data_IF_815522116581
#
_entry.id   IF_815522116581
#
_cell.length_a   1.000
_cell.length_b   1.000
_cell.length_c   1.000
_cell.angle_alpha   90.00
_cell.angle_beta   90.00
_cell.angle_gamma   90.00
#
_symmetry.space_group_name_H-M   'P 1'
#
loop_
_entity.id
_entity.type
_entity.pdbx_description
1 polymer ?
#
# COMPACT_ATOMS: atom_id res chain seq x y z
N UNK A 1 -8.91 0.91 -22.83
CA UNK A 1 -10.29 0.44 -23.61
C UNK A 1 -10.31 1.60 -24.65
N UNK A 2 -9.78 2.51 -24.68
CA UNK A 2 -9.82 3.96 -25.65
C UNK A 2 -9.33 3.55 -26.67
N UNK A 3 -9.67 2.94 -27.87
CA UNK A 3 -8.99 3.06 -29.58
C UNK A 3 -8.27 3.97 -29.39
N UNK A 4 -7.47 4.01 -30.45
CA UNK A 4 -6.05 5.06 -30.78
C UNK A 4 -6.73 5.67 -32.18
N UNK A 5 -6.78 7.31 -31.60
CA UNK A 5 -7.25 8.31 -32.45
C UNK A 5 -7.08 8.16 -34.08
N UNK A 6 -5.84 7.08 -34.35
CA UNK A 6 -5.38 6.73 -35.42
C UNK A 6 -6.36 6.15 -36.91
N UNK A 7 -7.19 4.82 -35.72
CA UNK A 7 -8.26 4.02 -36.44
C UNK A 7 -9.38 4.59 -36.69
N UNK A 8 -9.76 5.91 -36.16
CA UNK A 8 -11.19 6.29 -36.43
C UNK A 8 -10.81 7.86 -37.18
N UNK A 9 -9.92 8.37 -38.15
CA UNK A 9 -10.19 9.11 -38.19
C UNK A 9 -11.38 9.87 -39.03
N UNK A 10 -12.27 9.07 -39.86
CA UNK A 10 -13.01 9.55 -40.44
C UNK A 10 -14.28 10.12 -40.07
N UNK A 11 -14.53 9.30 -38.73
CA UNK A 11 -15.52 10.23 -37.62
C UNK A 11 -14.93 11.29 -36.73
N UNK A 12 -13.70 11.26 -36.25
CA UNK A 12 -13.09 12.64 -36.38
C UNK A 12 -13.69 13.74 -37.21
N UNK A 13 -13.02 13.48 -38.01
CA UNK A 13 -13.66 14.52 -39.63
C UNK A 13 -15.09 14.55 -39.76
N UNK A 14 -15.55 14.05 -39.55
CA UNK A 14 -17.35 14.21 -39.18
C UNK A 14 -17.86 15.40 -38.51
N UNK A 15 -16.68 15.66 -37.50
CA UNK A 15 -17.26 16.37 -36.35
C UNK A 15 -16.70 17.76 -37.11
N UNK A 16 -18.05 19.20 -37.46
CA UNK A 16 -17.19 19.87 -38.06
C UNK A 16 -16.04 21.11 -37.33
N UNK A 17 -16.30 21.01 -35.76
CA UNK A 17 -15.22 21.96 -35.15
C UNK A 17 -13.93 21.27 -35.42
N UNK A 18 -13.90 19.75 -34.77
CA UNK A 18 -12.61 19.29 -35.45
C UNK A 18 -11.80 19.35 -36.34
N UNK A 19 -13.09 19.20 -37.38
CA UNK A 19 -12.39 19.43 -38.92
C UNK A 19 -11.64 20.48 -39.06
N UNK A 20 -12.30 21.82 -38.66
CA UNK A 20 -11.58 23.13 -39.08
C UNK A 20 -10.05 23.00 -37.85
N UNK A 21 -10.28 22.45 -36.94
CA UNK A 21 -8.78 22.68 -35.85
C UNK A 21 -7.88 21.78 -37.07
N UNK A 22 -8.10 20.93 -36.95
CA UNK A 22 -7.37 19.56 -37.70
C UNK A 22 -6.76 19.89 -39.14
N UNK A 23 -7.77 20.80 -39.91
CA UNK A 23 -7.25 22.03 -40.98
C UNK A 23 -6.39 23.16 -40.98
N UNK A 24 -6.55 23.57 -39.41
CA UNK A 24 -5.81 24.77 -39.32
C UNK A 24 -4.08 24.15 -38.89
N UNK A 25 -4.65 23.04 -37.87
CA UNK A 25 -3.51 22.12 -37.76
C UNK A 25 -2.41 21.69 -38.44
N UNK A 26 -2.96 20.78 -39.18
CA UNK A 26 -2.21 20.41 -40.62
C UNK A 26 -1.92 21.57 -41.74
N UNK A 27 -2.60 22.52 -41.87
CA UNK A 27 -1.57 23.64 -42.26
C UNK A 27 -0.04 24.09 -41.75
N UNK A 28 -0.38 24.59 -40.51
CA UNK A 28 0.77 24.68 -39.30
C UNK A 28 2.09 23.97 -39.51
N UNK A 29 1.45 22.50 -39.47
CA UNK A 29 2.94 21.27 -39.13
C UNK A 29 2.93 21.31 -40.78
N UNK A 30 2.52 21.48 -41.87
CA UNK A 30 2.80 21.49 -43.28
C UNK A 30 3.84 22.63 -43.82
N UNK A 31 3.64 23.84 -43.08
CA UNK A 31 4.26 24.86 -43.48
C UNK A 31 5.96 24.47 -42.20
N UNK A 32 5.49 23.94 -41.53
CA UNK A 32 7.15 23.34 -40.32
C UNK A 32 7.61 22.51 -40.96
N UNK A 33 7.29 21.76 -41.62
CA UNK A 33 7.63 20.54 -42.98
C UNK A 33 8.33 20.83 -43.96
N UNK A 34 7.73 21.74 -44.39
CA UNK A 34 8.82 22.71 -46.00
C UNK A 34 9.67 22.84 -45.35
N UNK A 35 9.89 24.03 -44.13
CA UNK A 35 11.07 24.69 -43.80
C UNK A 35 12.17 23.83 -43.35
N UNK A 36 11.76 22.82 -42.36
CA UNK A 36 13.02 22.05 -42.16
C UNK A 36 13.42 21.14 -43.60
N UNK A 37 12.76 20.63 -44.39
CA UNK A 37 12.98 19.86 -45.66
C UNK A 37 13.78 21.17 -46.54
N UNK A 38 13.55 22.29 -46.59
CA UNK A 38 14.02 23.31 -47.07
C UNK A 38 15.58 23.73 -46.41
N UNK A 39 15.78 23.53 -45.01
CA UNK A 39 17.38 23.37 -44.24
C UNK A 39 17.64 22.48 -44.59
N UNK A 40 17.27 21.25 -45.04
CA UNK A 40 17.89 20.21 -44.68
C UNK A 40 18.47 19.88 -46.24
N UNK A 41 17.80 20.94 -47.23
CA UNK A 41 18.75 20.39 -48.94
C UNK A 41 20.15 20.97 -49.08
N UNK A 42 20.99 20.53 -49.73
CA UNK A 42 22.27 20.16 -49.70
C UNK A 42 22.66 21.89 -50.43
N UNK A 43 23.39 23.07 -50.02
CA UNK A 43 24.00 23.34 -51.03
C UNK A 43 24.87 22.56 -51.60
N UNK A 44 25.67 22.40 -52.97
CA UNK A 44 26.29 22.38 -53.30
C UNK A 44 27.72 22.25 -52.70
N UNK A 45 28.48 21.44 -51.57
CA UNK A 45 29.73 21.80 -50.83
C UNK A 45 30.62 21.38 -51.80
N UNK A 46 31.59 21.22 -52.39
CA UNK A 46 32.52 20.71 -53.04
C UNK A 46 33.73 20.34 -51.78
N UNK A 47 33.55 18.83 -51.51
CA UNK A 47 34.52 18.25 -51.06
C UNK A 47 34.49 17.91 -49.72
N UNK A 48 34.54 17.06 -48.84
CA UNK A 48 35.62 16.25 -47.84
C UNK A 48 34.72 14.94 -47.53
N UNK A 49 35.73 14.37 -47.05
CA UNK A 49 36.15 13.06 -46.80
C UNK A 49 34.97 11.68 -46.43
N UNK A 50 35.14 10.72 -46.37
CA UNK A 50 34.40 9.90 -45.50
C UNK A 50 34.47 9.67 -44.29
N UNK A 51 33.50 9.69 -43.41
CA UNK A 51 33.83 9.35 -41.79
C UNK A 51 33.39 8.26 -41.39
N UNK A 52 33.71 7.44 -40.24
CA UNK A 52 33.93 5.60 -40.18
C UNK A 52 32.18 5.13 -39.35
N UNK A 53 31.90 4.81 -39.51
CA UNK A 53 31.10 3.74 -39.31
C UNK A 53 30.92 3.77 -37.84
N UNK A 54 29.61 3.76 -37.47
CA UNK A 54 28.99 3.69 -36.12
C UNK A 54 29.11 2.14 -35.45
N UNK A 55 29.58 2.03 -34.39
CA UNK A 55 29.61 0.92 -33.77
C UNK A 55 28.39 -0.08 -33.36
N UNK A 56 28.33 -1.07 -33.56
CA UNK A 56 27.08 -2.10 -33.08
C UNK A 56 27.24 -2.17 -32.08
N UNK A 57 25.83 -1.69 -31.29
CA UNK A 57 25.00 -2.52 -29.95
C UNK A 57 24.53 -1.52 -29.75
N UNK A 58 23.23 -1.57 -29.51
CA UNK A 58 22.40 -0.61 -28.30
C UNK A 58 20.43 -0.95 -28.88
N UNK A 59 20.38 -1.47 -28.14
CA UNK A 59 18.34 -1.83 -28.15
C UNK A 59 17.55 -1.79 -29.13
N UNK A 60 17.57 -2.88 -29.13
CA UNK A 60 16.35 -3.52 -30.02
C UNK A 60 15.11 -4.05 -29.32
N UNK A 61 14.26 -2.70 -28.70
CA UNK A 61 13.30 -2.86 -27.68
C UNK A 61 12.50 -1.83 -28.26
N UNK A 62 11.12 -1.92 -28.97
CA UNK A 62 10.23 -0.46 -29.15
C UNK A 62 10.37 0.57 -30.36
N UNK A 63 9.91 -0.13 -31.61
CA UNK A 63 9.29 0.28 -32.70
C UNK A 63 8.51 -0.73 -33.18
N UNK A 64 7.29 -0.49 -32.70
CA UNK A 64 5.95 -0.71 -33.13
C UNK A 64 5.20 -0.02 -33.00
N UNK A 65 5.04 1.66 -33.23
CA UNK A 65 4.28 2.33 -33.05
C UNK A 65 4.02 2.88 -34.70
N UNK A 66 3.26 3.28 -35.11
CA UNK A 66 2.99 3.85 -36.25
C UNK A 66 3.18 5.62 -36.78
N UNK A 67 4.98 5.45 -36.32
CA UNK A 67 5.50 6.40 -36.87
C UNK A 67 5.47 7.20 -38.22
N UNK A 68 5.41 7.70 -38.36
CA UNK A 68 5.11 8.74 -39.52
C UNK A 68 6.58 8.28 -40.12
N UNK A 69 7.08 7.99 -41.35
CA UNK A 69 7.98 8.32 -41.63
C UNK A 69 8.60 9.62 -42.16
N UNK A 70 9.99 10.12 -41.06
CA UNK A 70 10.25 11.52 -41.20
C UNK A 70 10.36 12.12 -42.56
N UNK A 71 10.32 11.50 -43.49
CA UNK A 71 10.89 11.85 -44.87
C UNK A 71 9.30 12.09 -45.84
N UNK A 72 7.72 11.62 -44.94
CA UNK A 72 6.85 12.30 -45.43
C UNK A 72 6.13 13.75 -45.21
N UNK A 73 5.14 14.03 -45.90
CA UNK A 73 4.76 15.44 -45.44
C UNK A 73 3.57 15.17 -44.55
N UNK A 74 3.33 15.86 -43.49
CA UNK A 74 2.28 15.97 -42.70
C UNK A 74 0.63 15.46 -43.58
N UNK A 75 0.19 14.67 -42.75
CA UNK A 75 -1.06 14.70 -43.46
C UNK A 75 -2.46 15.16 -42.29
N UNK A 76 -3.95 15.22 -43.15
CA UNK A 76 -5.02 16.16 -42.35
C UNK A 76 -5.34 14.86 -41.50
N UNK A 77 -5.20 13.58 -41.66
CA UNK A 77 -5.70 12.93 -41.02
C UNK A 77 -4.43 12.46 -39.93
N UNK A 78 -3.46 12.57 -39.80
CA UNK A 78 -2.83 12.84 -38.53
C UNK A 78 -2.54 13.79 -37.88
N UNK A 79 -3.00 15.38 -38.46
CA UNK A 79 -3.55 16.37 -37.31
C UNK A 79 -4.43 16.45 -36.48
N UNK A 80 -5.80 15.45 -37.66
CA UNK A 80 -6.93 15.33 -36.44
C UNK A 80 -6.61 14.07 -35.35
N UNK A 81 -6.09 13.14 -35.73
CA UNK A 81 -5.61 11.85 -34.58
C UNK A 81 -5.25 12.69 -33.52
N UNK A 82 -3.53 13.27 -34.04
CA UNK A 82 -3.55 14.18 -32.48
C UNK A 82 -3.69 15.31 -31.96
N UNK A 83 -5.02 15.94 -32.41
CA UNK A 83 -5.83 16.84 -31.68
C UNK A 83 -6.67 16.07 -30.86
N UNK A 84 -7.46 14.85 -31.41
CA UNK A 84 -8.12 13.84 -30.38
C UNK A 84 -7.00 13.17 -29.26
N UNK A 85 -5.87 12.66 -29.63
CA UNK A 85 -5.00 12.56 -28.71
C UNK A 85 -5.11 13.26 -27.32
N UNK A 86 -4.11 14.26 -27.55
CA UNK A 86 -4.27 15.31 -27.17
C UNK A 86 -5.20 15.84 -26.06
N UNK A 87 -6.67 15.65 -26.40
CA UNK A 87 -7.78 16.05 -25.86
C UNK A 87 -8.25 14.71 -24.71
N UNK A 88 -8.14 13.60 -25.44
CA UNK A 88 -8.12 12.07 -24.54
C UNK A 88 -6.82 12.00 -23.15
N UNK A 89 -5.40 12.13 -23.71
CA UNK A 89 -4.41 12.57 -22.66
C UNK A 89 -4.91 13.53 -21.97
N UNK A 90 -5.16 14.76 -21.71
CA UNK A 90 -5.53 15.73 -20.94
C UNK A 90 -6.94 15.31 -19.75
N UNK A 91 -8.10 14.25 -20.31
CA UNK A 91 -8.82 13.27 -19.77
C UNK A 91 -7.93 12.73 -18.82
N UNK A 92 -6.74 11.73 -19.05
CA UNK A 92 -6.25 10.54 -18.24
C UNK A 92 -5.14 11.71 -17.02
N UNK A 93 -5.10 12.88 -17.44
CA UNK A 93 -4.29 13.84 -16.44
C UNK A 93 -5.06 14.33 -15.50
N UNK A 94 -6.64 14.46 -15.69
CA UNK A 94 -7.51 14.75 -14.59
C UNK A 94 -7.87 13.54 -14.19
N UNK A 95 -7.49 12.68 -14.51
CA UNK A 95 -8.14 11.55 -13.69
C UNK A 95 -6.75 10.83 -12.63
N UNK A 96 -6.23 10.93 -12.90
CA UNK A 96 -4.84 10.86 -12.42
C UNK A 96 -4.75 11.44 -10.93
N UNK A 97 -5.43 13.00 -10.97
CA UNK A 97 -5.15 13.68 -10.00
C UNK A 97 -5.68 13.30 -8.70
N UNK A 98 -5.42 12.90 -7.41
CA UNK A 98 -6.28 12.57 -6.53
C UNK A 98 -7.20 13.03 -6.03
N UNK A 99 -7.70 14.76 -6.19
CA UNK A 99 -8.76 15.16 -5.96
C UNK A 99 -9.80 15.07 -6.83
N UNK A 100 -9.66 14.55 -7.77
CA UNK A 100 -10.35 14.10 -9.04
C UNK A 100 -11.39 12.69 -8.47
N UNK A 101 -10.73 12.21 -7.56
CA UNK A 101 -11.06 10.47 -6.98
C UNK A 101 -12.31 10.46 -7.15
N UNK A 102 -13.33 10.88 -6.78
CA UNK A 102 -14.61 11.15 -6.52
C UNK A 102 -15.29 12.21 -7.39
N UNK A 103 -15.05 12.97 -8.52
CA UNK A 103 -15.30 13.40 -9.31
C UNK A 103 -16.20 13.33 -10.01
N UNK A 104 -17.44 13.19 -10.07
CA UNK A 104 -18.09 12.44 -11.33
C UNK A 104 -18.28 13.01 -12.55
N UNK A 105 -18.15 14.22 -12.50
CA UNK A 105 -17.70 14.75 -14.22
C UNK A 105 -16.74 14.79 -14.94
N UNK A 106 -15.69 14.17 -14.16
CA UNK A 106 -14.66 13.70 -15.10
C UNK A 106 -14.98 12.53 -15.29
N UNK A 107 -15.66 11.22 -14.05
CA UNK A 107 -15.29 9.94 -14.49
C UNK A 107 -16.66 9.90 -15.28
N UNK A 108 -17.56 10.75 -15.45
CA UNK A 108 -18.81 10.20 -16.39
C UNK A 108 -17.96 10.73 -17.79
N UNK A 109 -17.14 11.78 -17.88
CA UNK A 109 -16.51 12.21 -19.43
C UNK A 109 -15.72 10.21 -19.48
N UNK A 110 -14.78 10.49 -18.92
CA UNK A 110 -14.01 9.04 -18.78
C UNK A 110 -15.23 7.42 -19.54
N UNK A 111 -16.48 7.50 -18.30
CA UNK A 111 -17.40 6.39 -19.27
C UNK A 111 -17.74 6.57 -20.35
N UNK A 112 -17.94 8.00 -20.75
CA UNK A 112 -18.56 8.46 -22.33
C UNK A 112 -17.95 8.06 -23.01
N UNK A 113 -16.48 7.91 -23.37
CA UNK A 113 -15.56 7.48 -23.81
C UNK A 113 -15.01 6.21 -24.26
N UNK A 114 -14.69 5.80 -23.36
CA UNK A 114 -14.82 4.15 -23.12
C UNK A 114 -16.01 3.62 -23.59
N UNK A 115 -17.42 4.11 -23.07
CA UNK A 115 -18.78 3.37 -24.07
C UNK A 115 -18.52 3.98 -25.24
N UNK A 116 -17.88 5.01 -25.91
CA UNK A 116 -17.99 5.44 -27.59
C UNK A 116 -16.76 4.25 -27.79
N UNK A 117 -15.64 3.96 -28.08
CA UNK A 117 -14.51 3.59 -27.76
C UNK A 117 -15.50 1.37 -28.42
N UNK A 118 -16.17 1.16 -26.98
CA UNK A 118 -17.00 0.10 -27.16
C UNK A 118 -17.63 0.30 -28.44
N UNK A 119 -18.42 1.16 -28.53
CA UNK A 119 -19.21 1.18 -29.55
C UNK A 119 -18.76 1.20 -31.43
N UNK A 120 -17.72 1.47 -31.20
CA UNK A 120 -16.56 1.45 -32.39
C UNK A 120 -16.34 0.11 -32.71
N UNK A 121 -15.83 -0.81 -31.76
CA UNK A 121 -15.37 -1.77 -32.10
C UNK A 121 -16.59 -2.43 -32.13
N UNK A 122 -17.61 -2.48 -31.66
CA UNK A 122 -18.91 -3.87 -31.69
C UNK A 122 -19.43 -3.43 -33.05
N UNK A 123 -19.00 -1.85 -33.35
CA UNK A 123 -19.62 -1.64 -35.08
C UNK A 123 -18.75 -2.50 -36.13
N UNK A 124 -17.22 -2.49 -35.77
CA UNK A 124 -15.96 -2.88 -36.96
C UNK A 124 -16.17 -4.91 -36.62
N UNK A 125 -16.99 -4.96 -35.86
CA UNK A 125 -17.02 -6.39 -35.32
C UNK A 125 -19.02 -7.15 -35.59
N UNK A 126 -19.33 -6.38 -36.57
CA UNK A 126 -20.74 -6.55 -36.84
C UNK A 126 -20.86 -8.03 -37.67
N UNK A 127 -19.86 -8.22 -38.09
CA UNK A 127 -19.94 -8.81 -38.77
C UNK A 127 -19.45 -10.85 -38.14
N UNK A 128 -19.00 -10.45 -37.14
CA UNK A 128 -18.58 -11.95 -36.34
C UNK A 128 -19.35 -13.11 -36.18
N UNK A 129 -19.04 -14.29 -36.24
CA UNK A 129 -20.62 -15.37 -35.99
C UNK A 129 -21.29 -14.90 -34.81
N UNK A 130 -20.35 -14.29 -33.56
CA UNK A 130 -20.95 -13.94 -32.10
C UNK A 130 -21.07 -12.88 -31.95
N UNK A 131 -21.74 -11.96 -32.82
CA UNK A 131 -20.98 -10.47 -32.60
C UNK A 131 -22.39 -9.95 -31.55
N UNK A 132 -23.71 -10.52 -31.54
CA UNK A 132 -24.43 -10.54 -30.61
C UNK A 132 -24.35 -10.56 -29.42
N UNK A 133 -23.57 -11.79 -28.54
CA UNK A 133 -23.30 -12.17 -28.10
C UNK A 133 -21.73 -11.75 -27.13
N UNK A 134 -20.79 -11.52 -28.17
CA UNK A 134 -19.26 -11.15 -27.33
C UNK A 134 -19.06 -9.59 -28.17
N UNK A 135 -19.82 -8.71 -28.94
CA UNK A 135 -19.66 -7.28 -29.19
C UNK A 135 -21.48 -6.76 -28.80
N UNK A 136 -21.68 -6.49 -28.31
CA UNK A 136 -22.66 -6.07 -27.80
C UNK A 136 -22.60 -4.56 -27.20
N UNK A 137 -23.08 -3.42 -28.27
CA UNK A 137 -23.04 -2.22 -28.35
C UNK A 137 -23.84 -1.46 -26.76
N UNK A 138 -24.91 -2.26 -26.25
CA UNK A 138 -25.67 -2.21 -25.10
C UNK A 138 -24.77 -2.60 -23.84
N UNK A 139 -23.80 -3.21 -24.01
CA UNK A 139 -23.33 -4.13 -22.26
C UNK A 139 -21.90 -3.59 -22.91
N UNK A 140 -20.84 -3.18 -21.85
CA UNK A 140 -19.76 -3.42 -21.85
C UNK A 140 -19.12 -4.63 -21.51
N UNK A 141 -18.00 -4.63 -21.96
CA UNK A 141 -17.31 -6.05 -21.40
C UNK A 141 -16.93 -5.98 -20.09
N UNK A 142 -16.90 -7.35 -19.78
CA UNK A 142 -16.60 -7.52 -17.79
C UNK A 142 -15.22 -7.49 -17.66
N UNK A 143 -14.69 -6.76 -16.62
CA UNK A 143 -13.07 -6.66 -16.66
C UNK A 143 -13.09 -7.85 -15.71
N UNK A 144 -11.72 -8.85 -15.87
CA UNK A 144 -11.75 -9.82 -14.99
C UNK A 144 -10.17 -9.95 -14.78
N UNK A 145 -9.37 -9.56 -13.43
CA UNK A 145 -8.55 -9.56 -12.78
C UNK A 145 -8.11 -10.81 -11.88
N UNK A 146 -7.39 -11.93 -12.56
CA UNK A 146 -6.49 -13.14 -11.65
C UNK A 146 -6.52 -13.07 -10.82
N UNK A 147 -5.14 -12.37 -10.74
CA UNK A 147 -4.56 -12.26 -9.42
C UNK A 147 -4.63 -11.03 -9.06
N UNK A 148 -5.53 -10.41 -7.92
CA UNK A 148 -6.26 -8.85 -8.33
C UNK A 148 -5.40 -8.52 -6.85
N UNK A 149 -5.00 -9.31 -6.13
CA UNK A 149 -4.23 -8.95 -5.00
C UNK A 149 -4.94 -7.87 -4.05
N UNK A 150 -4.51 -6.84 -3.62
CA UNK A 150 -5.18 -5.61 -3.37
C UNK A 150 -6.74 -4.99 -3.66
N UNK A 151 -6.78 -5.41 -4.78
CA UNK A 151 -7.71 -5.19 -5.60
C UNK A 151 -8.24 -4.19 -6.47
N UNK A 152 -6.94 -2.71 -6.13
CA UNK A 152 -7.11 -1.67 -7.32
C UNK A 152 -7.35 -1.44 -8.77
N UNK A 153 -7.24 -2.50 -9.01
CA UNK A 153 -7.19 -2.80 -11.02
C UNK A 153 -9.09 -3.04 -10.94
N UNK A 154 -9.37 -4.11 -10.16
CA UNK A 154 -10.93 -4.13 -10.30
C UNK A 154 -11.94 -3.06 -9.73
N UNK A 155 -11.62 -2.42 -8.69
CA UNK A 155 -11.48 -1.22 -8.25
C UNK A 155 -11.93 0.29 -9.57
N UNK A 156 -10.69 0.38 -9.87
CA UNK A 156 -10.76 1.32 -11.01
C UNK A 156 -11.42 1.18 -12.32
N UNK A 157 -11.62 -0.20 -12.70
CA UNK A 157 -12.65 -0.71 -13.90
C UNK A 157 -13.97 -0.57 -13.05
N UNK A 158 -14.64 -0.85 -11.95
CA UNK A 158 -15.72 -0.69 -11.38
C UNK A 158 -15.95 1.51 -11.31
N UNK A 159 -14.90 1.67 -11.16
CA UNK A 159 -14.96 3.46 -10.80
C UNK A 159 -15.67 4.13 -12.40
N UNK A 160 -14.75 3.08 -13.49
CA UNK A 160 -15.33 3.26 -14.94
C UNK A 160 -16.26 2.86 -15.72
N UNK A 161 -17.15 2.05 -15.20
CA UNK A 161 -18.34 1.77 -15.11
C UNK A 161 -18.41 0.55 -15.81
N UNK A 162 -17.06 -0.04 -15.46
CA UNK A 162 -16.92 -1.92 -15.92
C UNK A 162 -17.59 -2.46 -14.81
N UNK A 163 -18.10 -3.46 -15.70
CA UNK A 163 -18.86 -4.99 -14.20
C UNK A 163 -17.37 -5.67 -14.02
N UNK A 164 -16.77 -5.55 -13.00
CA UNK A 164 -15.63 -5.88 -12.61
C UNK A 164 -15.38 -7.58 -11.84
N UNK A 165 -14.35 -8.44 -12.78
CA UNK A 165 -14.27 -10.28 -11.66
C UNK A 165 -13.18 -10.22 -11.02
N UNK A 166 -12.89 -10.18 -10.01
CA UNK A 166 -11.75 -10.42 -9.43
C UNK A 166 -11.27 -12.27 -8.68
N UNK A 167 -9.80 -12.55 -8.68
CA UNK A 167 -9.84 -13.45 -7.80
C UNK A 167 -8.45 -13.41 -7.91
N UNK A 168 -8.21 -14.46 -6.63
CA UNK A 168 -6.66 -14.13 -5.76
C UNK A 168 -7.12 -15.82 -4.95
N UNK A 169 -5.56 -16.60 -4.88
CA UNK A 169 -5.23 -17.67 -3.85
C UNK A 169 -5.54 -17.04 -2.12
N UNK A 170 -4.59 -15.86 -2.10
CA UNK A 170 -4.85 -15.29 -0.62
C UNK A 170 -6.03 -15.30 -0.20
N UNK A 171 -6.76 -15.97 0.62
CA UNK A 171 -8.33 -15.85 1.17
C UNK A 171 -8.00 -13.92 1.95
N UNK A 172 -7.14 -13.38 2.35
CA UNK A 172 -6.88 -12.04 2.78
C UNK A 172 -7.40 -11.43 1.71
N UNK A 173 -6.77 -11.77 0.29
CA UNK A 173 -6.63 -11.00 -0.89
C UNK A 173 -7.83 -10.89 -1.56
N UNK A 174 -8.71 -11.77 -1.47
CA UNK A 174 -9.93 -12.45 -1.54
C UNK A 174 -10.84 -11.29 -0.18
N UNK A 175 -11.14 -11.42 0.58
CA UNK A 175 -11.84 -10.99 1.65
C UNK A 175 -11.40 -9.20 1.31
N UNK A 176 -10.43 -8.61 0.74
CA UNK A 176 -10.13 -7.40 0.95
C UNK A 176 -10.85 -6.84 -0.33
N UNK A 177 -10.49 -7.77 -1.78
CA UNK A 177 -11.36 -7.39 -2.81
C UNK A 177 -13.09 -7.56 -2.72
N UNK A 178 -13.56 -8.38 -1.87
CA UNK A 178 -15.12 -8.24 -1.54
C UNK A 178 -15.82 -7.17 -0.48
N UNK A 179 -14.30 -6.63 0.03
CA UNK A 179 -15.05 -5.19 1.21
C UNK A 179 -15.24 -4.08 0.24
N UNK A 180 -13.73 -4.17 -1.11
CA UNK A 180 -13.96 -3.12 -1.42
C UNK A 180 -14.68 -3.11 -2.96
N UNK A 181 -15.29 -4.04 -3.60
CA UNK A 181 -15.61 -4.10 -4.59
C UNK A 181 -16.96 -4.71 -5.36
N UNK A 182 -17.36 -5.57 -4.12
CA UNK A 182 -18.32 -6.84 -3.86
C UNK A 182 -19.52 -5.97 -3.39
N UNK A 183 -19.45 -6.23 -2.30
CA UNK A 183 -20.11 -5.63 -1.00
C UNK A 183 -20.49 -4.35 -1.20
N UNK A 184 -19.87 -3.18 -1.40
CA UNK A 184 -20.21 -1.51 -0.96
C UNK A 184 -21.67 -1.40 -1.68
N UNK A 185 -21.27 -1.41 -3.37
CA UNK A 185 -22.34 -1.35 -4.34
C UNK A 185 -23.73 -1.92 -4.16
N UNK A 186 -23.67 -3.50 -3.73
CA UNK A 186 -24.86 -3.61 -3.17
C UNK A 186 -25.54 -3.27 -2.38
N UNK A 187 -25.38 -2.48 -1.44
CA UNK A 187 -25.79 -1.35 -0.09
C UNK A 187 -25.39 0.19 -0.75
N UNK A 188 -25.21 0.35 -1.97
CA UNK A 188 -25.39 1.45 -2.44
C UNK A 188 -26.66 2.24 -2.20
N UNK A 189 -26.77 3.88 -1.48
CA UNK A 189 -27.80 4.08 -1.90
C UNK A 189 -28.81 3.99 -0.40
N UNK A 190 -28.74 3.01 0.12
CA UNK A 190 -29.55 2.32 1.75
C UNK A 190 -29.08 2.84 2.47
N UNK A 191 -30.03 2.86 3.58
CA UNK A 191 -29.86 3.68 4.77
C UNK A 191 -29.19 2.64 5.72
N UNK A 192 -28.54 2.77 6.85
CA UNK A 192 -27.95 1.98 7.52
C UNK A 192 -28.93 1.28 8.58
N UNK A 193 -28.38 -0.28 8.95
CA UNK A 193 -29.44 -0.84 9.82
C UNK A 193 -29.20 -1.35 11.15
N UNK A 194 -27.76 -0.18 11.63
CA UNK A 194 -27.68 0.11 13.10
C UNK A 194 -29.12 0.50 14.31
N UNK A 195 -28.98 -0.06 15.20
CA UNK A 195 -30.32 0.29 16.33
C UNK A 195 -30.02 1.63 16.17
N UNK A 196 -28.71 2.56 16.69
CA UNK A 196 -28.65 4.05 17.07
C UNK A 196 -29.39 4.75 15.55
N UNK A 197 -29.16 4.05 14.73
CA UNK A 197 -29.63 5.26 12.95
C UNK A 197 -31.02 4.70 13.05
N UNK A 198 -31.56 3.61 13.31
CA UNK A 198 -32.92 3.46 13.07
C UNK A 198 -33.80 3.85 14.04
N UNK A 199 -33.30 4.18 15.25
CA UNK A 199 -34.29 4.89 16.59
C UNK A 199 -34.54 6.96 16.00
N UNK A 200 -32.99 7.27 14.95
CA UNK A 200 -33.29 8.84 15.01
C UNK A 200 -34.78 8.93 13.55
N UNK A 201 -35.51 9.78 13.75
CA UNK A 201 -36.53 10.49 13.09
C UNK A 201 -36.15 10.97 12.04
N UNK A 202 -36.54 10.66 10.80
CA UNK A 202 -36.30 11.33 9.28
C UNK A 202 -34.94 10.67 8.50
N UNK A 203 -34.63 9.36 9.31
CA UNK A 203 -33.65 8.34 8.79
C UNK A 203 -33.87 7.92 7.18
N UNK A 204 -35.30 7.55 6.57
CA UNK A 204 -35.52 7.09 5.67
C UNK A 204 -35.77 8.42 4.70
N UNK A 205 -35.79 9.41 5.27
CA UNK A 205 -36.06 11.33 4.42
C UNK A 205 -34.47 11.59 4.32
N UNK A 206 -33.80 11.26 4.69
CA UNK A 206 -32.26 11.39 4.29
C UNK A 206 -31.80 10.58 2.89
N UNK A 207 -31.34 11.49 1.96
CA UNK A 207 -30.76 10.35 0.78
C UNK A 207 -29.64 10.21 1.71
N UNK A 208 -29.10 8.81 0.91
CA UNK A 208 -27.88 8.34 1.44
C UNK A 208 -27.56 8.07 -0.28
N UNK A 209 -26.22 8.93 0.18
CA UNK A 209 -24.92 8.77 -1.25
C UNK A 209 -23.84 7.40 -1.35
N UNK A 210 -23.62 6.52 -2.02
CA UNK A 210 -22.74 5.77 -2.34
C UNK A 210 -23.00 5.08 -0.92
N UNK A 211 -21.66 4.44 -0.77
CA UNK A 211 -21.72 3.57 0.53
C UNK A 211 -22.23 4.05 1.91
N UNK A 212 -22.38 5.24 2.41
CA UNK A 212 -22.61 6.17 3.42
C UNK A 212 -23.64 5.34 4.44
N UNK A 213 -24.22 4.40 4.06
CA UNK A 213 -25.35 3.94 5.06
C UNK A 213 -24.50 2.77 5.39
N UNK A 214 -23.77 1.96 4.54
CA UNK A 214 -22.90 0.89 5.29
C UNK A 214 -21.85 1.52 6.08
N UNK A 215 -21.09 2.42 5.61
CA UNK A 215 -20.09 3.06 6.47
C UNK A 215 -20.66 3.31 7.91
N UNK A 216 -21.72 4.01 8.17
CA UNK A 216 -22.48 3.77 9.82
C UNK A 216 -22.34 2.84 10.17
N UNK A 217 -23.13 1.73 9.39
CA UNK A 217 -23.14 0.38 10.04
C UNK A 217 -21.66 -0.16 10.69
N UNK A 218 -20.59 0.28 9.75
CA UNK A 218 -19.00 -0.58 10.12
C UNK A 218 -18.60 0.26 11.23
N UNK A 219 -18.89 1.19 11.03
CA UNK A 219 -18.42 2.61 12.34
C UNK A 219 -19.48 1.46 13.40
N UNK A 220 -20.50 1.95 13.40
CA UNK A 220 -21.27 1.17 14.41
C UNK A 220 -20.29 -0.14 15.35
N UNK A 221 -20.79 -1.10 14.01
CA UNK A 221 -20.23 -2.29 15.01
C UNK A 221 -19.06 -2.58 15.46
N UNK A 222 -18.24 -1.62 14.40
CA UNK A 222 -16.67 -1.94 14.73
C UNK A 222 -16.32 -1.32 16.27
N UNK A 223 -16.99 0.23 16.57
CA UNK A 223 -17.06 0.79 18.18
C UNK A 223 -17.77 -0.73 18.62
N UNK A 224 -18.64 -1.72 18.68
CA UNK A 224 -19.48 -2.23 19.04
C UNK A 224 -18.63 -3.72 19.53
N UNK A 225 -17.91 -4.14 18.66
CA UNK A 225 -16.99 -4.75 18.48
C UNK A 225 -15.78 -4.96 19.88
N UNK A 226 -14.87 -3.66 19.78
CA UNK A 226 -13.92 -3.25 20.12
C UNK A 226 -14.02 -3.04 21.51
N UNK A 227 -16.07 -2.30 22.37
CA UNK A 227 -16.60 -2.27 23.52
C UNK A 227 -16.37 -3.40 24.19
N UNK A 228 -16.85 -4.66 23.59
CA UNK A 228 -17.04 -5.79 24.00
C UNK A 228 -15.93 -6.93 23.92
N UNK A 229 -14.58 -5.92 23.16
CA UNK A 229 -13.47 -7.13 23.00
C UNK A 229 -12.62 -6.75 25.12
N UNK A 230 -13.11 -5.01 25.12
CA UNK A 230 -12.95 -4.39 26.16
C UNK A 230 -12.87 -5.12 27.24
N UNK A 231 -14.68 -5.42 27.27
CA UNK A 231 -15.33 -5.57 28.46
C UNK A 231 -14.71 -7.19 28.57
N UNK A 232 -14.11 -7.76 27.57
CA UNK A 232 -14.19 -9.62 27.70
C UNK A 232 -12.84 -9.80 28.04
N UNK A 233 -11.54 -9.41 27.39
CA UNK A 233 -9.96 -8.92 27.73
C UNK A 233 -9.47 -7.75 27.75
N UNK A 234 -9.91 -6.80 28.04
CA UNK A 234 -9.33 -5.41 28.56
C UNK A 234 -8.79 -5.75 29.76
N UNK A 235 -8.73 -6.21 30.68
CA UNK A 235 -8.00 -6.58 31.91
C UNK A 235 -6.58 -6.99 31.89
N UNK A 236 -6.18 -7.71 30.37
CA UNK A 236 -5.02 -8.04 30.21
C UNK A 236 -3.89 -6.86 29.61
N UNK A 237 -4.79 -5.76 29.63
CA UNK A 237 -4.12 -4.71 28.87
C UNK A 237 -4.14 -3.64 30.10
N UNK A 238 -3.68 -3.81 31.22
CA UNK A 238 -3.91 -2.36 31.92
C UNK A 238 -3.19 -1.39 31.70
N UNK A 239 -3.93 -0.30 32.68
CA UNK A 239 -3.24 1.30 32.48
C UNK A 239 -1.96 1.24 33.67
N UNK A 240 -0.89 1.89 32.92
CA UNK A 240 0.34 2.52 33.99
C UNK A 240 -0.13 3.78 34.28
N UNK A 241 0.16 4.08 35.32
CA UNK A 241 0.49 5.65 35.54
C UNK A 241 1.81 5.77 35.57
N UNK A 242 2.34 6.93 34.30
CA UNK A 242 3.34 7.71 34.46
C UNK A 242 3.69 8.66 35.57
N UNK A 243 4.62 8.35 36.63
CA UNK A 243 5.05 8.37 37.73
C UNK A 243 6.07 9.38 38.13
N UNK A 244 6.79 10.59 38.55
CA UNK A 244 7.72 11.47 38.68
C UNK A 244 8.86 10.36 38.68
N UNK A 245 8.77 9.04 39.72
CA UNK A 245 10.34 8.54 39.60
C UNK A 245 10.31 7.61 38.60
N UNK A 246 9.67 7.34 37.33
CA UNK A 246 9.84 6.43 36.43
C UNK A 246 10.82 7.83 35.52
N UNK A 247 10.15 9.01 35.60
CA UNK A 247 11.38 9.91 34.60
C UNK A 247 12.57 10.67 35.37
N UNK A 248 12.32 10.77 36.56
CA UNK A 248 13.84 10.75 37.52
C UNK A 248 13.55 9.67 39.04
N UNK A 249 14.59 9.02 38.74
CA UNK A 249 14.62 8.00 40.07
C UNK A 249 15.33 9.11 41.34
N UNK A 250 14.84 8.85 42.36
CA UNK A 250 15.79 9.26 43.98
C UNK A 250 16.90 8.79 43.61
N UNK A 251 18.11 9.37 43.77
CA UNK A 251 19.23 8.87 43.99
C UNK A 251 19.83 8.15 45.60
N UNK A 252 19.66 6.67 45.19
CA UNK A 252 19.95 5.67 45.93
C UNK A 252 18.34 4.87 46.79
N UNK A 253 17.32 4.89 45.98
CA UNK A 253 16.34 4.42 46.31
C UNK A 253 17.05 2.11 45.99
N UNK A 254 15.28 1.94 45.98
CA UNK A 254 15.58 0.18 45.92
C UNK A 254 15.91 -0.08 44.22
N UNK A 255 16.26 1.02 43.28
CA UNK A 255 16.48 0.70 41.87
C UNK A 255 17.68 1.71 41.95
N UNK A 256 18.47 1.65 42.71
CA UNK A 256 19.47 2.83 42.68
C UNK A 256 20.96 2.76 41.37
N UNK A 257 20.73 2.12 40.35
CA UNK A 257 21.25 2.60 39.36
C UNK A 257 20.07 3.10 37.74
N UNK A 258 19.12 3.20 38.30
CA UNK A 258 18.43 3.24 36.72
C UNK A 258 18.39 4.86 36.66
N UNK A 259 18.87 4.74 35.44
CA UNK A 259 18.44 6.21 34.65
C UNK A 259 17.29 6.47 34.27
N UNK A 260 16.92 7.67 34.60
CA UNK A 260 15.55 7.86 34.34
C UNK A 260 14.69 8.19 32.59
N UNK A 261 13.31 8.14 33.10
CA UNK A 261 12.96 8.41 31.45
C UNK A 261 12.57 9.77 31.07
N UNK A 262 13.18 10.35 30.72
CA UNK A 262 13.05 11.86 30.57
C UNK A 262 12.02 12.38 28.98
N UNK A 263 11.83 11.07 28.21
CA UNK A 263 11.05 11.11 27.40
C UNK A 263 9.37 10.59 27.83
N UNK A 264 9.30 10.37 28.71
CA UNK A 264 8.49 10.10 29.78
C UNK A 264 7.25 11.20 30.23
N UNK A 265 8.31 12.39 30.05
CA UNK A 265 7.93 13.69 30.62
C UNK A 265 6.15 14.11 29.95
N UNK A 266 6.31 14.29 28.90
CA UNK A 266 4.69 14.81 28.70
C UNK A 266 3.87 14.09 28.68
N UNK A 267 3.91 13.45 29.71
CA UNK A 267 2.66 11.78 30.10
C UNK A 267 2.73 12.09 31.47
N UNK A 268 3.25 12.63 32.28
CA UNK A 268 3.30 12.75 33.93
C UNK A 268 2.28 12.31 34.79
N UNK A 269 1.62 11.79 34.95
CA UNK A 269 -0.11 11.91 35.72
C UNK A 269 -0.90 11.10 34.87
N UNK A 270 -0.47 10.45 33.11
CA UNK A 270 -1.23 10.37 32.37
C UNK A 270 -1.58 8.84 33.07
N UNK A 271 -2.60 7.64 32.87
CA UNK A 271 -2.81 6.49 32.58
C UNK A 271 -2.87 5.81 31.11
N UNK A 272 -1.59 5.39 31.14
CA UNK A 272 -1.25 4.87 29.19
C UNK A 272 -1.80 3.69 29.47
N UNK A 273 -2.67 3.01 28.41
CA UNK A 273 -3.03 1.81 28.10
C UNK A 273 -1.81 0.89 27.74
N UNK A 274 -1.36 -0.21 28.29
CA UNK A 274 -0.60 -0.96 27.72
C UNK A 274 -0.93 -1.84 26.30
N UNK A 275 -0.18 -1.68 25.47
CA UNK A 275 -0.89 -2.36 23.78
C UNK A 275 0.01 -3.22 23.64
N UNK A 276 1.02 -3.74 24.31
CA UNK A 276 1.77 -4.98 23.73
C UNK A 276 2.50 -5.71 25.27
N UNK A 277 3.00 -7.12 24.99
CA UNK A 277 3.34 -7.60 25.99
C UNK A 277 4.26 -8.61 25.35
N UNK A 278 5.85 -8.47 25.67
CA UNK A 278 6.85 -9.39 25.92
C UNK A 278 7.06 -10.65 26.34
N UNK A 279 7.19 -11.62 26.01
CA UNK A 279 7.30 -12.80 27.42
C UNK A 279 8.53 -13.60 26.47
N UNK A 280 8.89 -13.79 28.03
CA UNK A 280 9.91 -14.97 27.59
C UNK A 280 9.87 -15.94 28.59
N UNK A 281 10.42 -17.26 28.01
CA UNK A 281 10.14 -18.32 28.55
C UNK A 281 11.96 -18.27 29.59
N UNK A 282 11.35 -19.31 30.87
CA UNK A 282 12.41 -19.27 31.94
C UNK A 282 12.80 -20.60 32.18
N UNK A 283 14.14 -21.00 32.48
CA UNK A 283 14.27 -22.02 33.19
C UNK A 283 14.99 -22.10 33.85
N UNK A 284 15.27 -23.06 34.83
CA UNK A 284 16.12 -23.27 36.15
C UNK A 284 17.62 -23.22 35.83
N UNK A 285 18.26 -22.00 36.33
CA UNK A 285 19.59 -21.88 36.22
C UNK A 285 20.51 -23.73 36.25
N UNK A 286 21.46 -23.44 35.25
CA UNK A 286 22.23 -25.13 35.69
C UNK A 286 23.36 -25.19 36.90
N UNK A 287 23.41 -24.12 37.25
CA UNK A 287 24.43 -23.63 38.32
C UNK A 287 23.66 -23.84 39.55
N UNK A 288 24.32 -25.10 40.08
CA UNK A 288 23.90 -25.74 41.45
C UNK A 288 23.85 -24.17 42.96
N UNK A 289 24.64 -23.20 42.86
CA UNK A 289 24.89 -22.15 43.69
C UNK A 289 23.36 -21.62 43.56
N UNK A 290 22.69 -21.67 42.34
CA UNK A 290 21.81 -20.85 42.06
C UNK A 290 20.35 -21.72 42.68
N UNK A 291 20.76 -22.78 43.34
CA UNK A 291 19.26 -23.32 43.49
C UNK A 291 18.09 -23.59 43.16
N UNK A 292 18.13 -23.66 41.36
CA UNK A 292 17.27 -23.42 40.48
C UNK A 292 16.64 -22.60 40.07
N UNK A 293 17.28 -20.91 40.81
CA UNK A 293 16.41 -19.76 40.29
C UNK A 293 16.25 -19.59 38.42
N UNK A 294 14.94 -19.80 38.43
CA UNK A 294 14.80 -19.44 36.63
C UNK A 294 15.49 -18.18 35.91
N UNK A 295 15.80 -18.68 34.86
CA UNK A 295 16.63 -17.38 34.22
C UNK A 295 16.13 -17.02 32.73
N UNK A 296 15.86 -15.98 31.98
CA UNK A 296 14.68 -15.61 30.78
C UNK A 296 16.00 -16.08 29.63
N UNK A 297 15.01 -16.81 28.72
CA UNK A 297 15.57 -16.94 27.25
C UNK A 297 15.16 -15.79 26.52
N UNK A 298 16.42 -15.26 25.97
CA UNK A 298 16.05 -14.20 25.22
C UNK A 298 17.05 -13.78 24.41
N UNK A 299 16.18 -13.84 23.23
CA UNK A 299 17.49 -13.97 21.79
C UNK A 299 17.71 -12.54 21.26
N UNK A 300 17.23 -11.47 21.76
CA UNK A 300 17.75 -10.12 21.79
C UNK A 300 16.97 -8.98 22.85
N UNK A 301 18.01 -7.98 23.34
CA UNK A 301 17.42 -6.83 24.27
C UNK A 301 16.56 -5.95 23.48
N UNK A 302 16.70 -5.44 22.47
CA UNK A 302 16.00 -4.48 21.55
C UNK A 302 14.87 -4.31 21.98
N UNK A 303 14.02 -3.22 22.10
CA UNK A 303 12.86 -2.96 22.21
C UNK A 303 12.57 -2.45 21.00
N UNK A 304 13.68 -1.05 20.69
CA UNK A 304 13.31 -0.75 19.25
C UNK A 304 14.43 -0.09 18.65
N UNK A 305 14.72 -0.67 17.58
CA UNK A 305 16.43 -0.33 16.64
C UNK A 305 15.86 0.67 15.72
N UNK A 306 14.93 1.88 15.55
CA UNK A 306 14.70 2.97 15.13
C UNK A 306 15.60 3.56 15.17
N UNK A 307 16.48 4.35 14.45
CA UNK A 307 17.36 5.40 14.82
C UNK A 307 16.38 6.66 15.17
N UNK A 308 17.00 7.21 16.25
CA UNK A 308 16.81 8.44 16.94
C UNK A 308 15.73 8.35 18.35
N UNK A 309 15.30 7.12 18.11
CA UNK A 309 14.31 5.91 19.05
C UNK A 309 14.92 4.77 19.84
N UNK A 310 15.53 5.13 19.73
CA UNK A 310 16.80 3.57 20.19
C UNK A 310 16.28 3.25 22.00
N UNK A 311 15.72 1.86 22.02
CA UNK A 311 15.26 1.12 22.68
C UNK A 311 15.51 0.19 23.35
N UNK A 312 16.12 -0.46 24.91
CA UNK A 312 16.56 -1.78 25.10
C UNK A 312 16.55 -2.08 26.22
N UNK A 313 16.29 -3.64 26.67
CA UNK A 313 16.55 -3.95 28.20
C UNK A 313 18.00 -3.98 28.54
N UNK A 314 17.64 -3.24 29.81
CA UNK A 314 19.31 -3.75 30.45
C UNK A 314 19.14 -4.94 31.57
N UNK A 315 19.77 -5.79 31.93
CA UNK A 315 19.18 -6.56 32.69
C UNK A 315 20.31 -6.29 33.83
N UNK A 316 19.40 -6.27 35.37
CA UNK A 316 19.88 -5.55 36.70
C UNK A 316 19.80 -7.07 37.36
N UNK A 317 21.24 -7.89 37.91
CA UNK A 317 21.20 -9.20 38.54
C UNK A 317 21.71 -8.71 39.82
N UNK A 318 21.13 -9.44 40.42
CA UNK A 318 21.55 -9.42 42.58
C UNK A 318 21.41 -11.00 42.50
N UNK A 319 23.09 -11.67 42.28
CA UNK A 319 23.60 -12.70 42.27
C UNK A 319 23.42 -13.11 43.41
N UNK A 320 23.04 -12.45 45.12
CA UNK A 320 23.42 -12.95 46.46
C UNK A 320 21.85 -13.24 46.97
N UNK A 321 20.81 -12.45 45.82
CA UNK A 321 19.17 -12.31 46.51
C UNK A 321 19.06 -13.82 44.88
N UNK A 322 19.97 -13.92 44.51
CA UNK A 322 19.47 -14.89 43.11
C UNK A 322 18.20 -14.61 41.99
N UNK A 323 18.04 -13.31 42.06
CA UNK A 323 17.30 -12.54 41.48
C UNK A 323 17.45 -11.60 40.15
N UNK A 324 16.92 -11.27 39.34
CA UNK A 324 17.03 -10.46 38.11
C UNK A 324 15.71 -9.59 37.66
N UNK A 325 15.91 -8.50 37.40
CA UNK A 325 14.98 -7.70 36.28
C UNK A 325 15.58 -6.60 35.21
N UNK A 326 14.42 -6.16 34.87
CA UNK A 326 14.82 -5.07 33.59
C UNK A 326 14.60 -4.13 34.07
N UNK A 327 15.50 -3.22 33.30
CA UNK A 327 15.37 -1.89 33.17
C UNK A 327 15.46 -1.38 31.50
N UNK A 328 14.29 -0.73 31.31
CA UNK A 328 14.43 -0.16 29.64
C UNK A 328 15.30 0.92 29.99
N UNK A 329 16.11 0.93 29.26
CA UNK A 329 16.56 2.01 28.74
C UNK A 329 16.81 2.71 27.28
N UNK A 330 17.36 3.67 26.98
CA UNK A 330 17.03 4.75 25.80
C UNK A 330 18.48 5.36 25.50
N UNK A 331 17.99 5.84 23.93
CA UNK A 331 19.10 6.55 23.52
C UNK A 331 20.75 5.37 23.06
N UNK A 332 21.69 5.98 22.86
CA UNK A 332 22.94 4.60 22.39
C UNK A 332 23.23 3.86 23.26
N UNK A 333 23.32 2.41 23.19
CA UNK A 333 24.23 1.59 24.59
C UNK A 333 25.26 1.47 23.48
N UNK A 334 26.24 1.55 24.51
CA UNK A 334 27.52 0.99 24.66
C UNK A 334 27.96 0.00 24.16
N UNK A 335 27.17 -1.29 24.05
CA UNK A 335 27.38 -2.32 24.04
C UNK A 335 26.59 -2.94 22.76
N UNK A 336 26.46 -2.62 21.48
CA UNK A 336 25.07 -3.34 20.37
C UNK A 336 25.30 -4.58 20.29
N UNK A 337 26.41 -4.96 20.63
CA UNK A 337 26.09 -6.59 20.22
C UNK A 337 25.60 -7.54 21.17
N UNK A 338 26.39 -6.93 22.37
CA UNK A 338 25.87 -7.61 23.37
C UNK A 338 23.80 -7.49 23.55
N UNK A 339 23.40 -6.49 23.31
CA UNK A 339 21.89 -6.01 23.00
C UNK A 339 21.52 -7.18 21.94
N UNK A 340 21.58 -6.94 20.86
CA UNK A 340 21.87 -8.06 20.01
C UNK A 340 21.52 -10.07 19.79
N UNK A 341 22.46 -10.17 20.87
CA UNK A 341 22.62 -11.16 21.23
C UNK A 341 21.73 -11.59 22.74
N UNK A 342 21.13 -10.41 23.23
CA UNK A 342 20.53 -10.92 24.79
C UNK A 342 21.55 -12.31 25.77
N UNK A 343 20.61 -13.31 25.70
CA UNK A 343 21.01 -14.68 26.43
C UNK A 343 21.52 -15.26 25.40
N UNK A 344 21.39 -15.41 24.27
CA UNK A 344 21.01 -16.40 22.98
C UNK A 344 22.75 -16.20 22.68
N UNK A 345 23.25 -17.53 22.98
CA UNK A 345 24.99 -17.19 22.52
C UNK A 345 25.32 -18.36 21.16
N UNK A 346 23.82 -19.19 20.42
CA UNK A 346 23.95 -19.95 19.39
C UNK A 346 22.90 -20.19 19.02
N UNK A 347 23.02 -21.47 17.91
CA UNK A 347 21.66 -22.14 17.81
C UNK A 347 20.96 -22.88 18.73
N UNK A 348 19.52 -22.54 19.01
CA UNK A 348 19.34 -22.92 20.52
C UNK A 348 19.70 -23.11 21.85
N UNK A 349 21.00 -22.15 22.02
CA UNK A 349 21.87 -22.12 23.31
C UNK A 349 21.42 -20.97 23.81
N UNK A 350 21.78 -21.04 24.97
CA UNK A 350 21.64 -19.53 25.83
C UNK A 350 22.56 -19.77 27.00
N UNK A 351 22.79 -18.17 27.38
CA UNK A 351 23.60 -18.16 28.54
C UNK A 351 22.47 -18.12 30.10
N UNK A 352 22.96 -18.60 31.02
CA UNK A 352 22.36 -18.34 32.49
C UNK A 352 22.72 -16.65 32.69
N UNK A 353 21.51 -16.04 32.90
CA UNK A 353 21.29 -14.40 33.07
C UNK A 353 22.65 -14.28 34.27
N UNK A 354 22.23 -14.96 35.61
CA UNK A 354 22.71 -14.91 36.58
C UNK A 354 24.16 -15.26 36.80
N UNK A 355 24.83 -16.83 36.15
CA UNK A 355 25.97 -17.03 36.48
C UNK A 355 26.83 -16.81 34.97
N UNK A 356 26.01 -16.87 33.66
CA UNK A 356 27.39 -16.84 32.55
C UNK A 356 27.54 -18.41 32.13
N UNK A 357 27.17 -18.67 33.04
CA UNK A 357 26.68 -20.72 32.83
C UNK A 357 26.29 -21.10 31.39
N UNK A 358 26.73 -21.87 30.49
CA UNK A 358 25.84 -22.31 29.08
C UNK A 358 24.11 -22.84 29.35
N UNK A 359 23.72 -22.67 28.66
CA UNK A 359 22.54 -23.46 28.55
C UNK A 359 22.35 -24.23 27.19
N UNK A 360 23.19 -24.83 27.10
CA UNK A 360 23.02 -26.31 25.49
C UNK A 360 21.67 -26.49 25.77
N UNK A 361 21.06 -26.50 24.16
CA UNK A 361 20.13 -26.92 23.10
C UNK A 361 19.66 -28.35 24.00
N UNK A 362 20.38 -29.32 24.74
CA UNK A 362 20.07 -30.41 24.67
C UNK A 362 19.51 -30.22 26.42
N UNK A 363 19.76 -29.32 27.22
CA UNK A 363 19.17 -28.94 28.89
C UNK A 363 18.10 -29.05 28.87
N UNK A 364 17.98 -27.87 27.28
CA UNK A 364 17.05 -26.93 26.95
C UNK A 364 15.66 -27.85 27.04
N UNK A 365 16.18 -28.77 25.85
CA UNK A 365 15.07 -29.64 25.83
C UNK A 365 14.53 -30.68 26.37
N UNK A 366 15.42 -31.06 27.57
CA UNK A 366 15.05 -31.59 28.78
C UNK A 366 14.03 -31.46 29.76
N UNK A 367 14.52 -30.06 29.81
CA UNK A 367 13.66 -29.08 30.33
C UNK A 367 12.40 -29.11 30.36
N UNK A 368 12.48 -29.04 28.93
CA UNK A 368 11.08 -28.60 28.13
C UNK A 368 9.88 -30.41 28.52
N UNK A 369 10.61 -31.41 28.15
CA UNK A 369 9.95 -32.06 28.55
C UNK A 369 9.66 -32.68 29.55
N UNK A 370 10.44 -32.32 31.11
CA UNK A 370 10.21 -32.25 32.31
C UNK A 370 8.95 -31.16 32.65
N UNK A 371 8.56 -30.43 31.97
CA UNK A 371 7.61 -29.41 32.59
C UNK A 371 8.50 -28.62 33.16
N UNK A 372 10.04 -28.13 33.27
CA UNK A 372 10.31 -27.06 34.19
C UNK A 372 10.45 -25.34 33.33
N UNK A 373 10.23 -25.45 31.80
CA UNK A 373 10.41 -24.27 31.42
C UNK A 373 8.49 -23.23 32.02
N UNK A 374 9.06 -22.16 32.25
CA UNK A 374 8.29 -21.63 33.34
C UNK A 374 7.45 -20.40 31.57
N UNK A 375 6.67 -20.27 31.72
CA UNK A 375 5.59 -18.53 30.79
C UNK A 375 6.18 -17.45 31.54
#
# INVERSE_FOLDING_TARGET
MVDDPSEYVPELLGDPKLKRAAVARHKKNLEAWERTREAQSPEPARGALPSPEPARGAQQYGQEQAGHDAGQPPTLDEAAAELERERLFKLIEELVQWENTTNEEVLDRARAEIWQSWRRTCAQNADHPQAQEIFNRHKLPAFHDPFAGGGSLPLEAQRLGLEAHASDLNPVAVLINKAMIEIPPKFAGRPPVNPEARAKVGLFEREWKGAEGLAEDVRYYGRWMRDEAEKRIGHLYPKVEVTAEMISPPAGGPGGGQQGRPDLAPYLGRKLTVIAWLWARTVPSPDPAMAGAHVPLIASYWLSKKKGKLAWLEPVVDKARRTWHFEVRTGEPENTEAIEAGTKIGRGAFRCLLTGAPLPTDLLHQSGRSGQIGS
#
